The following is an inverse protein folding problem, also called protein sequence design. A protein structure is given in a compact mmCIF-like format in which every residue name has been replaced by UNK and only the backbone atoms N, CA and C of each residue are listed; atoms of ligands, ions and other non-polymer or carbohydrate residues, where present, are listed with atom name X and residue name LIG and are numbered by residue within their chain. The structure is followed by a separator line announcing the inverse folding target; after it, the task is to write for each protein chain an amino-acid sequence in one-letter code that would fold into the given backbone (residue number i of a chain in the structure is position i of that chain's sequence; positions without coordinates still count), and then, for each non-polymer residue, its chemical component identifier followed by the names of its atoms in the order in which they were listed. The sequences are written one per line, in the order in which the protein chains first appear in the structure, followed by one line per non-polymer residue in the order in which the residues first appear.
data_IF_265836344715
#
_entry.id   IF_265836344715
#
_cell.length_a   1.000
_cell.length_b   1.000
_cell.length_c   1.000
_cell.angle_alpha   90.00
_cell.angle_beta   90.00
_cell.angle_gamma   90.00
#
_symmetry.space_group_name_H-M   'P 1'
#
loop_
_entity.id
_entity.type
_entity.pdbx_description
1 polymer ?
#
# COMPACT_ATOMS: atom_id res chain seq x y z
N UNK A 1 28.76 4.34 72.95
CA UNK A 1 27.50 3.94 73.12
C UNK A 1 26.99 4.02 71.58
N UNK A 2 26.76 5.20 70.75
CA UNK A 2 26.06 5.97 69.80
C UNK A 2 26.64 5.28 68.41
N UNK A 3 28.06 5.27 68.88
CA UNK A 3 29.03 4.60 67.85
C UNK A 3 28.69 2.97 67.64
N UNK A 4 28.30 2.11 68.34
CA UNK A 4 28.09 0.76 68.32
C UNK A 4 26.95 0.31 67.72
N UNK A 5 25.99 1.16 67.57
CA UNK A 5 24.43 1.06 67.26
C UNK A 5 24.39 1.57 65.76
N UNK A 6 25.36 2.48 65.57
CA UNK A 6 25.50 3.25 63.79
C UNK A 6 26.04 1.64 63.43
N UNK A 7 27.06 1.22 63.53
CA UNK A 7 27.86 0.03 63.31
C UNK A 7 26.63 -1.33 63.16
N UNK A 8 25.61 -1.74 64.01
CA UNK A 8 24.76 -2.69 63.74
C UNK A 8 24.02 -2.40 62.60
N UNK A 9 23.24 -1.06 62.50
CA UNK A 9 22.23 -0.59 61.51
C UNK A 9 23.07 -0.41 59.96
N UNK A 10 24.50 -0.81 59.99
CA UNK A 10 24.83 -0.87 58.52
C UNK A 10 25.27 -1.64 58.05
N UNK A 11 25.37 -2.78 59.18
CA UNK A 11 25.64 -4.32 58.98
C UNK A 11 24.18 -5.21 58.90
N UNK A 12 23.36 -4.70 60.02
CA UNK A 12 21.96 -5.17 59.00
C UNK A 12 21.32 -5.03 58.17
N UNK A 13 21.63 -4.03 57.44
CA UNK A 13 21.37 -3.48 56.06
C UNK A 13 22.02 -4.26 54.79
N UNK A 14 23.24 -5.07 55.34
CA UNK A 14 24.13 -5.61 54.26
C UNK A 14 23.70 -6.72 54.01
N UNK A 15 22.58 -7.39 55.11
CA UNK A 15 22.24 -9.15 55.21
C UNK A 15 20.83 -8.52 54.36
N UNK A 16 20.07 -8.00 54.25
CA UNK A 16 18.50 -7.75 53.75
C UNK A 16 18.92 -8.26 51.93
N UNK A 17 17.80 -9.94 51.57
CA UNK A 17 18.19 -9.72 50.58
C UNK A 17 17.92 -8.93 49.23
N UNK A 18 18.68 -9.02 48.39
CA UNK A 18 18.43 -7.48 47.23
C UNK A 18 17.58 -7.71 46.54
N UNK A 19 16.85 -8.75 46.97
CA UNK A 19 15.30 -8.56 46.25
C UNK A 19 14.50 -8.47 46.98
N UNK A 20 14.26 -8.27 48.11
CA UNK A 20 13.48 -7.32 49.52
C UNK A 20 13.70 -5.97 49.24
N UNK A 21 15.13 -5.30 49.16
CA UNK A 21 15.40 -3.55 49.08
C UNK A 21 14.86 -3.49 47.70
N UNK A 22 14.40 -4.40 46.87
CA UNK A 22 14.10 -4.12 45.22
C UNK A 22 12.76 -3.52 45.03
N UNK A 23 12.05 -4.73 45.77
CA UNK A 23 10.99 -5.02 45.81
C UNK A 23 10.12 -3.23 47.06
N UNK A 24 10.81 -2.95 47.95
CA UNK A 24 10.64 -1.81 48.47
C UNK A 24 11.09 -0.59 47.97
N UNK A 25 12.07 -0.31 47.18
CA UNK A 25 12.29 0.99 46.75
C UNK A 25 11.48 0.66 44.52
N UNK A 26 11.03 -0.34 44.60
CA UNK A 26 10.12 0.08 43.10
C UNK A 26 9.30 0.35 43.29
N UNK A 27 9.09 1.34 41.99
CA UNK A 27 7.69 1.81 42.15
C UNK A 27 6.65 0.99 40.97
N UNK A 28 6.91 0.03 40.79
CA UNK A 28 6.28 -0.91 40.34
C UNK A 28 5.31 -1.66 40.99
N UNK A 29 4.23 -1.95 40.77
CA UNK A 29 3.03 -2.34 41.37
C UNK A 29 2.81 -4.13 41.36
N UNK A 30 3.30 -4.49 42.59
CA UNK A 30 3.06 -5.61 42.41
C UNK A 30 4.31 -6.58 42.89
N UNK A 31 5.38 -5.84 42.72
CA UNK A 31 6.75 -6.14 42.87
C UNK A 31 6.86 -6.21 44.68
N UNK A 32 5.92 -5.76 44.97
CA UNK A 32 6.58 -4.98 47.03
C UNK A 32 5.56 -6.38 47.34
N UNK A 33 4.83 -7.08 46.73
CA UNK A 33 4.33 -8.36 47.11
C UNK A 33 5.31 -9.61 47.23
N UNK A 34 6.06 -9.43 46.58
CA UNK A 34 7.22 -10.55 46.22
C UNK A 34 8.18 -10.45 47.43
N UNK A 35 8.53 -9.77 48.28
CA UNK A 35 9.19 -9.40 49.42
C UNK A 35 8.93 -10.52 50.28
N UNK A 36 10.28 -10.88 50.46
CA UNK A 36 10.45 -12.12 52.12
C UNK A 36 9.40 -12.09 53.50
N UNK A 37 8.70 -10.87 53.33
CA UNK A 37 7.78 -10.77 54.54
C UNK A 37 6.75 -11.20 54.10
N UNK A 38 5.81 -12.03 53.32
CA UNK A 38 5.38 -12.85 52.67
C UNK A 38 5.53 -14.10 52.87
N UNK A 39 4.23 -14.73 53.02
CA UNK A 39 4.35 -16.52 53.26
C UNK A 39 4.50 -17.08 51.26
N UNK A 40 5.32 -17.77 51.36
CA UNK A 40 6.01 -18.38 50.28
C UNK A 40 4.69 -18.20 49.05
N UNK A 41 3.41 -19.12 49.29
CA UNK A 41 2.78 -19.40 48.70
C UNK A 41 1.96 -18.28 47.87
N UNK A 42 2.26 -16.99 48.27
CA UNK A 42 1.68 -15.83 48.56
C UNK A 42 2.49 -14.82 47.34
N UNK A 43 3.77 -15.55 47.54
CA UNK A 43 5.17 -14.84 46.73
C UNK A 43 5.15 -15.50 45.23
N UNK A 44 4.44 -16.97 45.41
CA UNK A 44 4.53 -17.80 44.03
C UNK A 44 3.38 -17.10 43.20
N UNK A 45 2.17 -17.19 43.94
CA UNK A 45 0.70 -15.92 42.96
C UNK A 45 0.86 -15.24 42.31
N UNK A 46 1.89 -13.70 43.21
CA UNK A 46 2.46 -12.83 42.67
C UNK A 46 3.21 -12.99 41.62
N UNK A 47 4.16 -13.48 41.96
CA UNK A 47 5.17 -13.69 41.12
C UNK A 47 4.58 -14.02 39.71
N UNK A 48 3.63 -15.45 39.76
CA UNK A 48 2.85 -15.36 37.90
C UNK A 48 1.96 -14.35 37.72
N UNK A 49 1.31 -13.62 38.61
CA UNK A 49 0.71 -12.30 37.65
C UNK A 49 1.32 -11.43 37.37
N UNK A 50 3.09 -11.59 37.80
CA UNK A 50 3.74 -10.62 37.42
C UNK A 50 4.19 -10.70 35.95
N UNK A 51 4.37 -11.94 36.05
CA UNK A 51 5.37 -12.64 34.87
C UNK A 51 4.30 -12.58 33.84
N UNK A 52 3.40 -13.24 33.91
CA UNK A 52 1.95 -13.06 33.10
C UNK A 52 1.66 -11.45 32.30
N UNK A 53 1.06 -10.39 33.95
CA UNK A 53 1.14 -8.53 32.89
C UNK A 53 2.00 -8.30 32.67
N UNK A 54 3.76 -8.90 32.68
CA UNK A 54 4.85 -8.67 31.70
C UNK A 54 4.72 -8.85 30.47
N UNK A 55 4.70 -10.57 30.55
CA UNK A 55 4.19 -11.44 29.21
C UNK A 55 3.29 -10.19 28.44
N UNK A 56 2.09 -9.93 28.76
CA UNK A 56 1.44 -9.65 28.23
C UNK A 56 1.53 -8.08 27.79
N UNK A 57 1.64 -7.04 28.49
CA UNK A 57 2.58 -5.95 28.27
C UNK A 57 3.54 -5.71 27.00
N UNK A 58 4.51 -7.19 27.15
CA UNK A 58 5.49 -7.10 26.00
C UNK A 58 4.79 -7.42 24.63
N UNK A 59 3.64 -8.51 24.52
CA UNK A 59 3.13 -8.87 23.72
C UNK A 59 2.36 -7.45 23.05
N UNK A 60 1.18 -6.61 23.51
CA UNK A 60 0.68 -4.86 23.38
C UNK A 60 1.98 -4.64 22.50
N UNK A 61 2.74 -4.33 23.25
CA UNK A 61 4.10 -3.54 22.88
C UNK A 61 4.34 -3.34 21.64
N UNK A 62 4.51 -4.76 21.48
CA UNK A 62 5.52 -5.31 19.85
C UNK A 62 3.67 -5.70 19.01
N UNK A 63 3.20 -5.37 19.29
CA UNK A 63 1.73 -5.23 18.62
C UNK A 63 1.51 -4.19 17.67
N UNK A 64 1.31 -3.02 18.46
CA UNK A 64 1.53 -1.74 18.52
C UNK A 64 2.33 -1.34 18.08
N UNK A 65 3.62 -1.35 17.59
CA UNK A 65 5.33 -1.27 17.01
C UNK A 65 4.95 -1.62 15.92
N UNK A 66 4.49 -2.90 15.10
CA UNK A 66 4.38 -4.03 14.49
C UNK A 66 3.51 -3.00 14.01
N UNK A 67 2.26 -2.31 14.23
CA UNK A 67 1.08 -1.89 13.51
C UNK A 67 1.42 -0.61 12.90
N UNK A 68 2.03 0.18 13.82
CA UNK A 68 2.58 1.56 13.44
C UNK A 68 3.41 1.70 12.41
N UNK A 69 4.69 0.28 12.59
CA UNK A 69 5.51 0.77 11.59
C UNK A 69 5.26 -0.08 10.37
N UNK A 70 5.04 -1.13 10.30
CA UNK A 70 5.05 -2.33 9.10
C UNK A 70 3.25 -1.86 8.54
N UNK A 71 2.30 -1.94 8.91
CA UNK A 71 1.12 -1.46 8.23
C UNK A 71 0.69 -0.40 7.73
N UNK A 72 1.19 0.78 8.51
CA UNK A 72 1.27 2.00 8.69
C UNK A 72 -0.19 2.38 8.38
N UNK A 73 -1.31 2.04 9.20
CA UNK A 73 -2.81 2.40 8.76
C UNK A 73 -3.21 3.50 8.11
N UNK A 74 -3.19 4.40 7.06
CA UNK A 74 -4.10 5.26 6.16
C UNK A 74 -5.63 5.16 6.43
N UNK A 75 -5.78 6.46 6.94
CA UNK A 75 -7.29 6.32 7.39
C UNK A 75 -7.38 7.31 6.57
N UNK A 76 -8.35 7.13 5.42
CA UNK A 76 -8.92 8.18 4.34
C UNK A 76 -10.13 8.37 5.11
N UNK A 77 -10.50 9.60 4.74
CA UNK A 77 -11.83 10.23 5.12
C UNK A 77 -12.34 10.63 3.81
N UNK A 78 -13.60 10.73 3.46
CA UNK A 78 -14.48 11.00 2.27
C UNK A 78 -15.44 11.97 2.57
N UNK A 79 -15.23 13.05 2.10
CA UNK A 79 -16.16 14.35 2.18
C UNK A 79 -16.77 14.48 1.10
N UNK A 80 -17.95 15.11 0.90
CA UNK A 80 -18.57 15.37 -0.46
C UNK A 80 -18.63 16.83 -0.72
N UNK A 81 -18.07 17.96 -1.05
CA UNK A 81 -18.26 18.80 -1.39
C UNK A 81 -18.60 19.45 -2.49
N UNK A 82 -19.59 20.12 -2.52
CA UNK A 82 -20.76 20.58 -3.87
C UNK A 82 -20.21 22.30 -4.28
N UNK A 83 -18.86 22.29 -4.62
CA UNK A 83 -18.92 23.46 -5.21
C UNK A 83 -19.62 24.24 -6.67
N UNK A 84 -19.55 25.67 -6.67
CA UNK A 84 -20.62 26.50 -7.24
C UNK A 84 -20.32 25.98 -8.59
N UNK A 85 -18.73 26.08 -8.73
CA UNK A 85 -18.04 26.09 -10.23
C UNK A 85 -17.23 24.83 -9.78
N UNK A 86 -16.89 24.00 -11.10
CA UNK A 86 -16.48 23.32 -11.24
C UNK A 86 -15.46 23.05 -12.59
N UNK A 87 -14.36 22.74 -12.62
CA UNK A 87 -13.56 22.66 -14.18
C UNK A 87 -14.25 21.40 -14.98
N UNK A 88 -14.68 22.04 -16.14
CA UNK A 88 -14.99 20.72 -17.12
C UNK A 88 -14.02 19.67 -17.78
N UNK A 89 -14.25 18.05 -17.18
CA UNK A 89 -13.07 17.66 -17.64
C UNK A 89 -12.64 17.65 -19.14
N UNK A 90 -11.32 17.13 -19.25
CA UNK A 90 -10.81 16.56 -20.58
C UNK A 90 -11.36 15.17 -21.11
N UNK A 91 -12.13 15.33 -22.13
CA UNK A 91 -12.84 14.60 -23.21
C UNK A 91 -12.10 13.68 -24.15
N UNK A 92 -11.75 12.75 -23.95
CA UNK A 92 -11.18 12.19 -25.17
C UNK A 92 -11.86 11.23 -25.80
N UNK A 93 -12.38 11.81 -27.35
CA UNK A 93 -13.60 11.04 -27.95
C UNK A 93 -12.32 10.07 -28.91
N UNK A 94 -12.61 8.79 -29.43
CA UNK A 94 -11.31 7.97 -29.82
C UNK A 94 -12.77 7.36 -31.10
N UNK A 95 -12.40 7.06 -32.48
CA UNK A 95 -13.18 6.38 -33.08
C UNK A 95 -12.26 4.91 -32.93
N UNK A 96 -13.34 3.81 -32.82
CA UNK A 96 -12.68 2.26 -33.03
C UNK A 96 -11.92 1.86 -34.44
N UNK A 97 -13.02 2.84 -35.43
CA UNK A 97 -11.99 2.50 -36.27
C UNK A 97 -11.32 3.78 -36.52
N UNK A 98 -10.16 3.63 -36.13
CA UNK A 98 -9.00 4.40 -36.79
C UNK A 98 -8.57 4.84 -37.56
N UNK A 99 -8.96 3.94 -39.08
CA UNK A 99 -8.31 4.32 -40.22
C UNK A 99 -9.41 3.87 -41.19
N UNK A 100 -9.92 4.72 -42.18
CA UNK A 100 -10.73 5.28 -43.52
C UNK A 100 -9.92 4.08 -43.97
N UNK A 101 -11.08 2.93 -44.50
CA UNK A 101 -11.16 1.44 -45.18
C UNK A 101 -10.89 2.42 -46.82
N UNK A 102 -11.72 3.57 -46.82
CA UNK A 102 -11.63 4.12 -48.45
C UNK A 102 -10.38 4.58 -48.92
N UNK A 103 -9.78 6.04 -47.45
CA UNK A 103 -8.73 5.95 -47.68
C UNK A 103 -7.58 5.68 -47.92
N UNK A 104 -7.55 3.88 -47.37
CA UNK A 104 -6.17 2.80 -47.26
C UNK A 104 -6.87 2.58 -49.17
N UNK A 105 -7.46 2.50 -49.08
CA UNK A 105 -7.94 1.41 -50.56
C UNK A 105 -7.62 2.15 -51.87
N UNK A 106 -7.49 3.19 -51.57
CA UNK A 106 -7.50 4.66 -52.64
C UNK A 106 -5.83 4.62 -52.64
N UNK A 107 -5.25 4.18 -51.86
CA UNK A 107 -3.51 4.05 -51.69
C UNK A 107 -3.44 3.20 -52.45
N UNK A 108 -3.85 1.63 -51.69
CA UNK A 108 -3.65 0.57 -52.14
C UNK A 108 -4.41 -0.90 -51.70
N UNK A 109 -5.17 -1.07 -53.29
CA UNK A 109 -6.27 -1.88 -52.72
C UNK A 109 -5.45 -3.56 -51.85
N UNK A 110 -4.52 -3.87 -52.24
CA UNK A 110 -3.86 -5.14 -51.60
C UNK A 110 -3.40 -4.94 -50.23
N UNK A 111 -2.97 -3.71 -49.75
CA UNK A 111 -3.20 -3.40 -48.37
C UNK A 111 -4.18 -3.45 -47.56
N UNK A 112 -5.12 -3.02 -47.96
CA UNK A 112 -6.88 -3.09 -46.95
C UNK A 112 -6.70 -4.14 -47.43
N UNK A 113 -6.85 -5.12 -47.95
CA UNK A 113 -7.27 -6.92 -48.26
C UNK A 113 -6.86 -7.42 -47.35
N UNK A 114 -5.20 -7.29 -47.16
CA UNK A 114 -4.70 -8.04 -45.95
C UNK A 114 -5.06 -7.37 -44.88
N UNK A 115 -5.19 -6.27 -44.49
CA UNK A 115 -5.40 -5.61 -42.94
C UNK A 115 -6.82 -6.09 -42.41
N UNK A 116 -8.06 -6.28 -43.58
CA UNK A 116 -9.19 -6.95 -43.45
C UNK A 116 -9.15 -8.43 -42.96
N UNK A 117 -7.95 -9.22 -43.77
CA UNK A 117 -7.50 -10.99 -43.84
C UNK A 117 -6.71 -10.76 -42.69
N UNK A 118 -6.01 -10.26 -42.01
CA UNK A 118 -5.49 -10.06 -40.60
C UNK A 118 -6.18 -9.75 -39.53
N UNK A 119 -7.67 -9.55 -39.65
CA UNK A 119 -8.67 -8.84 -38.82
C UNK A 119 -9.29 -10.57 -38.78
N UNK A 120 -9.08 -11.18 -39.23
CA UNK A 120 -9.84 -12.57 -39.22
C UNK A 120 -9.26 -13.45 -38.65
N UNK A 121 -9.52 -14.34 -37.73
CA UNK A 121 -8.82 -15.60 -36.65
C UNK A 121 -8.32 -16.20 -37.34
N UNK A 122 -9.00 -17.00 -38.67
CA UNK A 122 -8.47 -17.92 -39.44
C UNK A 122 -7.59 -17.87 -40.26
N UNK A 123 -6.89 -16.93 -40.38
CA UNK A 123 -5.89 -16.77 -41.40
C UNK A 123 -4.51 -17.14 -41.54
N UNK A 124 -4.32 -18.20 -41.73
CA UNK A 124 -2.68 -19.11 -41.78
C UNK A 124 -1.78 -17.81 -42.89
N UNK A 125 -1.04 -16.79 -42.09
CA UNK A 125 -0.45 -15.74 -43.65
C UNK A 125 0.83 -16.54 -43.17
N UNK A 126 1.82 -16.08 -44.41
CA UNK A 126 3.14 -16.12 -44.66
C UNK A 126 3.86 -14.87 -44.55
N UNK A 127 4.38 -14.53 -43.24
CA UNK A 127 4.78 -12.83 -43.28
C UNK A 127 5.68 -12.49 -43.90
N UNK A 128 6.23 -13.18 -44.71
CA UNK A 128 7.77 -12.94 -45.56
C UNK A 128 7.05 -12.49 -46.93
N UNK A 129 6.09 -13.11 -47.33
CA UNK A 129 5.89 -12.89 -48.59
C UNK A 129 4.79 -11.35 -48.50
N UNK A 130 4.22 -11.02 -47.52
CA UNK A 130 3.52 -9.40 -47.16
C UNK A 130 4.60 -8.26 -46.91
N UNK A 131 6.00 -8.67 -46.59
CA UNK A 131 6.57 -7.54 -46.08
C UNK A 131 7.08 -6.99 -47.49
N UNK A 132 7.59 -8.09 -48.29
CA UNK A 132 8.04 -7.75 -49.66
C UNK A 132 7.17 -7.18 -50.90
N UNK A 133 6.09 -7.11 -50.57
CA UNK A 133 4.61 -6.73 -51.26
C UNK A 133 4.39 -5.27 -50.54
N UNK A 134 4.95 -5.03 -50.00
CA UNK A 134 4.67 -3.69 -48.99
C UNK A 134 6.11 -2.82 -49.23
N UNK A 135 6.75 -3.59 -49.52
CA UNK A 135 8.41 -2.52 -49.24
C UNK A 135 8.16 -1.28 -49.89
N UNK A 136 7.70 -1.16 -51.26
CA UNK A 136 7.72 0.25 -51.79
C UNK A 136 6.69 1.01 -51.20
N UNK A 137 5.97 0.56 -50.77
CA UNK A 137 5.14 1.47 -49.91
C UNK A 137 5.43 2.30 -48.87
N UNK A 138 5.47 3.87 -48.57
CA UNK A 138 5.42 4.21 -47.26
C UNK A 138 3.91 4.16 -46.60
N UNK A 139 4.54 2.86 -45.43
CA UNK A 139 3.22 2.54 -44.58
C UNK A 139 2.88 3.67 -43.53
N UNK A 140 4.11 4.75 -43.35
CA UNK A 140 3.34 5.97 -42.37
C UNK A 140 3.10 7.30 -43.11
N UNK A 141 2.72 7.45 -44.42
CA UNK A 141 2.21 8.37 -45.50
C UNK A 141 1.06 7.59 -45.83
N UNK A 142 1.11 6.61 -45.55
CA UNK A 142 -0.23 5.54 -45.74
C UNK A 142 -1.20 5.92 -44.38
N UNK A 143 -0.67 5.66 -43.19
CA UNK A 143 -1.17 5.87 -42.11
C UNK A 143 -1.42 7.45 -41.76
N UNK A 144 -0.77 8.35 -41.92
CA UNK A 144 -1.21 9.55 -41.54
C UNK A 144 -2.39 10.26 -42.69
N UNK A 145 -2.43 9.78 -44.21
CA UNK A 145 -3.52 10.06 -45.00
C UNK A 145 -4.75 9.40 -44.56
N UNK A 146 -4.78 8.42 -43.62
CA UNK A 146 -6.02 7.56 -44.04
C UNK A 146 -6.83 7.51 -42.45
N UNK A 147 -5.89 8.25 -41.31
CA UNK A 147 -6.75 8.89 -40.18
C UNK A 147 -7.91 9.42 -40.60
N UNK A 148 -9.17 9.30 -39.21
CA UNK A 148 -10.24 9.43 -39.60
C UNK A 148 -9.83 11.40 -39.08
N UNK A 149 -11.02 12.10 -39.83
CA UNK A 149 -10.81 13.31 -39.29
C UNK A 149 -11.35 13.89 -38.55
N UNK A 150 -11.77 14.84 -36.97
CA UNK A 150 -12.31 15.14 -36.19
C UNK A 150 -13.49 15.60 -36.89
N UNK A 151 -13.69 16.29 -37.67
CA UNK A 151 -14.77 16.88 -38.84
C UNK A 151 -16.02 15.79 -39.21
N UNK A 152 -15.51 14.37 -39.64
CA UNK A 152 -16.23 13.26 -40.09
C UNK A 152 -16.73 12.95 -38.96
N UNK A 153 -16.25 12.85 -37.39
CA UNK A 153 -16.63 12.30 -36.50
C UNK A 153 -18.00 12.88 -35.46
N UNK A 154 -17.09 14.22 -35.25
CA UNK A 154 -18.50 15.56 -34.84
C UNK A 154 -19.09 16.41 -35.31
N UNK A 155 -20.66 16.13 -35.93
CA UNK A 155 -21.38 16.89 -36.44
C UNK A 155 -22.04 18.06 -36.09
N UNK A 156 -21.83 18.27 -34.81
CA UNK A 156 -22.16 19.73 -34.11
C UNK A 156 -21.67 19.26 -32.58
N UNK A 157 -20.87 20.41 -32.11
CA UNK A 157 -20.41 20.28 -30.35
C UNK A 157 -20.91 21.73 -29.64
N UNK A 158 -21.63 21.30 -28.66
CA UNK A 158 -22.45 22.26 -27.95
C UNK A 158 -21.66 22.32 -26.33
N UNK A 159 -21.69 23.25 -25.94
CA UNK A 159 -21.21 23.41 -24.31
C UNK A 159 -21.96 24.77 -23.87
N UNK A 160 -22.52 24.03 -22.90
CA UNK A 160 -22.94 25.17 -21.80
C UNK A 160 -24.39 26.38 -22.60
N UNK A 161 -25.42 25.67 -22.74
CA UNK A 161 -26.67 26.56 -23.57
C UNK A 161 -27.17 27.01 -22.89
#
# INVERSE_FOLDING_TARGET
RSSFYSSEIEMEEDLRPTLDRFAEDTSMIGFRYLHSKYKTWFRIIWGLMLVFSLGLTFYQVVERITYYFIFNPLATHRSFDAPTEVQFPSLLICNKMQLRASSVAKYSQPLLKTMCFLHDEEGSFNATQLLDSFDHLDLRDVYRHSLQNVDDLVLSCEYDK
#
